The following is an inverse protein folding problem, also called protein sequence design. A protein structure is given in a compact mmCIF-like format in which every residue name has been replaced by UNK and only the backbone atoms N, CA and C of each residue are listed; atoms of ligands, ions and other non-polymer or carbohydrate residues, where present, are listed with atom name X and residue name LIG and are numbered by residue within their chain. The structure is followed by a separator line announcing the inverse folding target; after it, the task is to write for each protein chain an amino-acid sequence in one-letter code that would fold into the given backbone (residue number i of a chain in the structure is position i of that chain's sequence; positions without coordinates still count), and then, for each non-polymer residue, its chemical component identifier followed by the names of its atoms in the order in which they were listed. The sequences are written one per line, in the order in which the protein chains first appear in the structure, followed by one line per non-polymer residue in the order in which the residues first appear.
data_IF_582039281186
#
_entry.id   IF_582039281186
#
_cell.length_a   1.000
_cell.length_b   1.000
_cell.length_c   1.000
_cell.angle_alpha   90.00
_cell.angle_beta   90.00
_cell.angle_gamma   90.00
#
_symmetry.space_group_name_H-M   'P 1'
#
loop_
_entity.id
_entity.type
_entity.pdbx_description
1 polymer ?
#
# COMPACT_ATOMS: atom_id res chain seq x y z
N UNK A 1 -3.10 -40.63 -7.55
CA UNK A 1 -4.11 -41.03 -9.08
C UNK A 1 -5.00 -39.67 -8.94
N UNK A 2 -4.82 -38.39 -9.22
CA UNK A 2 -5.39 -38.13 -10.36
C UNK A 2 -6.45 -38.17 -11.04
N UNK A 3 -8.05 -36.69 -11.25
CA UNK A 3 -7.65 -36.11 -12.24
C UNK A 3 -8.89 -35.58 -11.63
N UNK A 4 -9.78 -34.71 -11.93
CA UNK A 4 -9.70 -33.66 -12.85
C UNK A 4 -10.15 -32.11 -12.28
N UNK A 5 -9.49 -30.97 -12.53
CA UNK A 5 -10.40 -29.41 -12.87
C UNK A 5 -10.75 -29.87 -13.09
N UNK A 6 -12.42 -28.30 -12.95
CA UNK A 6 -12.84 -27.26 -14.04
C UNK A 6 -13.44 -26.50 -13.04
N UNK A 7 -12.38 -25.11 -13.37
CA UNK A 7 -13.24 -24.13 -13.37
C UNK A 7 -14.63 -23.48 -13.63
N UNK A 8 -15.40 -23.18 -12.90
CA UNK A 8 -16.42 -22.23 -13.20
C UNK A 8 -16.78 -20.72 -12.67
N UNK A 9 -16.12 -19.75 -13.59
CA UNK A 9 -16.20 -18.34 -13.38
C UNK A 9 -17.54 -18.19 -13.95
N UNK A 10 -17.95 -17.02 -13.23
CA UNK A 10 -19.33 -15.74 -13.51
C UNK A 10 -19.90 -15.84 -12.65
N UNK A 11 -20.54 -14.33 -12.36
CA UNK A 11 -20.00 -13.35 -12.13
C UNK A 11 -20.54 -12.26 -11.63
N UNK A 12 -19.51 -10.94 -10.81
CA UNK A 12 -20.20 -10.14 -9.59
C UNK A 12 -21.06 -9.17 -10.56
N UNK A 13 -22.08 -9.38 -9.57
CA UNK A 13 -23.44 -8.43 -9.64
C UNK A 13 -22.48 -6.92 -8.87
N UNK A 14 -22.23 -6.15 -9.46
CA UNK A 14 -21.80 -4.66 -9.11
C UNK A 14 -22.92 -3.70 -8.39
N UNK A 15 -22.55 -3.88 -7.24
CA UNK A 15 -23.40 -2.61 -6.56
C UNK A 15 -22.41 -0.95 -6.84
N UNK A 16 -22.83 -0.25 -7.95
CA UNK A 16 -22.23 0.97 -8.26
C UNK A 16 -23.20 1.48 -6.97
N UNK A 17 -22.33 2.02 -5.98
CA UNK A 17 -22.44 2.91 -4.96
C UNK A 17 -21.29 4.13 -5.54
N UNK A 18 -22.06 5.42 -6.02
CA UNK A 18 -20.91 6.41 -6.74
C UNK A 18 -20.16 7.47 -5.90
N UNK A 19 -19.05 6.84 -5.48
CA UNK A 19 -18.08 7.47 -5.28
C UNK A 19 -17.36 9.28 -5.74
N UNK A 20 -18.20 9.97 -5.36
CA UNK A 20 -17.75 11.51 -6.18
C UNK A 20 -16.65 11.94 -6.20
N UNK A 21 -14.97 11.23 -6.56
CA UNK A 21 -14.30 12.17 -6.87
C UNK A 21 -14.45 13.18 -7.17
N UNK A 22 -13.77 14.64 -6.18
CA UNK A 22 -13.19 15.81 -6.89
C UNK A 22 -12.17 15.60 -7.49
N UNK A 23 -11.75 15.15 -8.31
CA UNK A 23 -10.38 15.39 -9.12
C UNK A 23 -10.17 16.81 -9.36
N UNK A 24 -8.99 17.05 -8.14
CA UNK A 24 -8.55 18.57 -8.91
C UNK A 24 -7.07 17.76 -9.48
N UNK A 25 -7.58 17.87 -10.89
CA UNK A 25 -6.54 17.85 -12.06
C UNK A 25 -6.47 19.14 -12.38
N UNK A 26 -4.96 19.93 -11.66
CA UNK A 26 -4.00 20.77 -12.19
C UNK A 26 -3.32 20.41 -12.89
N UNK A 27 -4.12 20.56 -14.20
CA UNK A 27 -3.38 19.95 -15.33
C UNK A 27 -2.52 20.90 -16.01
N UNK A 28 -0.87 20.79 -15.54
CA UNK A 28 0.01 21.18 -16.39
C UNK A 28 -0.18 21.19 -17.69
N UNK A 29 -0.48 21.90 -18.38
CA UNK A 29 -0.18 21.79 -20.02
C UNK A 29 0.94 22.09 -20.22
N UNK A 30 1.88 21.41 -20.87
CA UNK A 30 3.19 21.01 -21.92
C UNK A 30 2.82 21.52 -23.15
N UNK A 31 2.72 22.83 -23.60
CA UNK A 31 3.29 23.17 -24.16
C UNK A 31 3.91 24.28 -25.00
N UNK A 32 5.18 24.45 -25.48
CA UNK A 32 5.51 25.38 -26.48
C UNK A 32 5.40 26.53 -25.87
N UNK A 33 7.01 27.12 -25.40
CA UNK A 33 7.46 28.25 -26.15
C UNK A 33 9.09 28.34 -26.04
N UNK A 34 9.28 28.10 -27.11
CA UNK A 34 11.31 28.29 -27.20
C UNK A 34 12.02 29.89 -26.67
N UNK A 35 12.27 29.60 -25.63
CA UNK A 35 13.02 30.96 -24.85
C UNK A 35 14.03 30.55 -24.31
N UNK A 36 15.05 30.27 -25.31
CA UNK A 36 16.15 30.08 -24.36
C UNK A 36 17.53 30.54 -23.53
N UNK A 37 16.64 31.33 -22.18
CA UNK A 37 17.53 31.76 -21.15
C UNK A 37 16.90 32.07 -20.35
N UNK A 38 16.10 31.46 -19.75
CA UNK A 38 15.80 31.02 -18.60
C UNK A 38 15.60 30.05 -17.63
N UNK A 39 16.91 28.91 -17.72
CA UNK A 39 17.09 27.58 -17.18
C UNK A 39 18.20 27.99 -16.41
N UNK A 40 18.31 29.29 -15.80
CA UNK A 40 19.27 29.60 -14.76
C UNK A 40 18.03 29.99 -13.57
N UNK A 41 17.59 29.32 -13.10
CA UNK A 41 16.99 29.05 -11.70
C UNK A 41 16.38 27.74 -10.86
N UNK A 42 16.03 26.70 -11.65
CA UNK A 42 16.15 25.69 -11.04
C UNK A 42 16.77 24.84 -10.27
N UNK A 43 18.10 25.49 -10.38
CA UNK A 43 19.22 25.05 -8.99
C UNK A 43 19.25 25.73 -7.79
N UNK A 44 18.59 26.59 -7.46
CA UNK A 44 18.66 27.09 -6.53
C UNK A 44 17.62 27.11 -5.37
N UNK A 45 17.34 26.35 -4.68
CA UNK A 45 16.31 26.69 -3.74
C UNK A 45 16.72 25.45 -2.49
N UNK A 46 17.44 24.02 -2.63
CA UNK A 46 17.68 23.36 -1.42
C UNK A 46 18.94 23.62 -0.84
N UNK A 47 18.87 24.52 -0.06
CA UNK A 47 20.29 24.76 0.68
C UNK A 47 19.73 25.76 1.75
N UNK A 48 19.56 25.28 3.29
CA UNK A 48 19.38 25.80 4.71
C UNK A 48 18.29 25.56 5.21
N UNK A 49 18.34 24.54 5.89
CA UNK A 49 17.85 24.82 7.38
C UNK A 49 18.79 23.50 7.92
N UNK A 50 19.59 23.38 9.10
CA UNK A 50 19.50 22.71 10.55
C UNK A 50 19.52 21.29 10.74
N UNK A 51 20.39 20.66 11.09
CA UNK A 51 20.21 19.69 11.70
C UNK A 51 19.31 18.88 10.98
N UNK A 52 18.78 18.43 10.14
CA UNK A 52 17.95 17.07 9.75
C UNK A 52 18.23 16.28 9.85
N UNK A 53 18.05 15.19 10.90
CA UNK A 53 18.16 14.20 11.18
C UNK A 53 18.52 13.56 9.94
N UNK A 54 19.33 12.83 9.59
CA UNK A 54 19.49 11.85 8.06
C UNK A 54 18.26 10.76 7.88
N UNK A 55 17.37 11.21 7.10
CA UNK A 55 16.20 9.75 7.29
C UNK A 55 16.57 8.70 6.22
N UNK A 56 17.37 7.75 7.09
CA UNK A 56 18.01 6.79 6.71
C UNK A 56 16.82 5.42 6.89
N UNK A 57 17.24 4.45 6.10
CA UNK A 57 16.34 3.09 6.82
C UNK A 57 16.73 2.35 7.67
N UNK A 58 15.84 2.24 8.88
CA UNK A 58 16.37 1.78 10.18
C UNK A 58 16.87 0.01 9.84
N UNK A 59 16.41 -0.50 8.69
CA UNK A 59 16.75 -2.25 8.67
C UNK A 59 18.52 -2.21 9.40
N UNK A 60 18.69 -3.16 9.68
CA UNK A 60 20.14 -3.16 9.95
C UNK A 60 21.20 -3.54 8.94
N UNK A 61 22.19 -3.23 8.25
CA UNK A 61 22.99 -3.13 7.48
C UNK A 61 22.28 -2.22 5.88
N UNK A 62 21.11 -1.84 6.24
CA UNK A 62 20.97 -1.15 5.47
C UNK A 62 21.09 0.18 5.33
N UNK A 63 21.85 1.14 4.40
CA UNK A 63 22.35 2.59 4.28
C UNK A 63 21.81 3.28 3.46
N UNK A 64 20.92 2.79 2.91
CA UNK A 64 19.68 3.60 1.80
C UNK A 64 19.04 4.49 2.76
N UNK A 65 18.67 5.38 1.80
CA UNK A 65 17.85 6.97 2.44
C UNK A 65 16.28 6.16 2.87
N UNK A 66 15.38 6.57 3.52
CA UNK A 66 14.14 5.87 3.75
C UNK A 66 12.99 6.61 2.91
N UNK A 67 12.24 5.93 2.22
CA UNK A 67 11.08 6.44 1.61
C UNK A 67 10.25 7.69 2.11
N UNK A 68 10.09 8.66 1.50
CA UNK A 68 9.70 10.04 1.98
C UNK A 68 8.20 9.83 1.75
N UNK A 69 7.38 9.19 0.49
CA UNK A 69 6.14 8.38 0.25
C UNK A 69 5.26 7.60 0.99
N UNK A 70 6.19 7.03 1.64
CA UNK A 70 5.71 5.68 2.13
C UNK A 70 5.03 5.59 3.52
N UNK A 71 5.95 6.52 4.09
CA UNK A 71 5.68 7.15 5.85
C UNK A 71 6.31 5.80 6.35
N UNK A 72 5.63 5.73 7.92
CA UNK A 72 6.39 4.86 8.55
C UNK A 72 5.57 3.74 8.53
N UNK A 73 6.25 2.52 9.44
CA UNK A 73 5.78 1.48 9.48
C UNK A 73 4.59 1.05 10.38
N UNK A 74 3.21 1.12 10.19
CA UNK A 74 2.27 0.93 10.89
C UNK A 74 2.12 0.45 12.34
N UNK A 75 3.14 -0.42 12.21
CA UNK A 75 3.04 -0.94 13.48
C UNK A 75 4.68 -0.77 14.49
N UNK A 76 5.92 -1.10 13.92
CA UNK A 76 6.64 -0.70 14.84
C UNK A 76 7.22 0.95 14.65
N UNK A 77 6.48 1.60 13.80
CA UNK A 77 6.39 3.05 13.39
C UNK A 77 8.11 3.78 13.10
N UNK A 78 9.17 2.99 12.47
CA UNK A 78 9.65 3.19 11.74
C UNK A 78 10.02 3.16 10.54
N UNK A 79 11.44 4.64 10.34
CA UNK A 79 11.02 4.41 8.67
C UNK A 79 11.92 3.83 7.34
N UNK A 80 11.63 3.29 6.19
CA UNK A 80 12.26 2.24 5.40
C UNK A 80 12.56 2.75 4.36
N UNK A 81 13.00 2.01 3.53
CA UNK A 81 13.94 2.00 1.96
C UNK A 81 12.78 1.89 1.74
N UNK A 82 12.21 1.67 -0.43
CA UNK A 82 11.49 1.47 -1.05
C UNK A 82 11.65 -0.58 -0.72
N UNK A 83 13.02 -0.76 -0.86
CA UNK A 83 13.02 -2.55 -0.46
C UNK A 83 12.47 -2.83 0.71
N UNK A 84 12.55 -2.10 1.98
CA UNK A 84 12.06 -3.07 3.22
C UNK A 84 11.69 -2.20 3.66
N UNK A 85 10.16 -1.72 2.89
CA UNK A 85 8.85 -1.08 3.71
C UNK A 85 7.93 -1.97 3.84
N UNK A 86 8.12 -3.26 3.53
CA UNK A 86 7.23 -4.24 3.63
C UNK A 86 7.67 -5.28 4.90
N UNK A 87 6.47 -5.26 6.12
CA UNK A 87 6.84 -5.92 7.39
C UNK A 87 7.74 -7.07 7.31
N UNK A 88 7.79 -7.89 6.05
CA UNK A 88 8.47 -9.03 6.00
C UNK A 88 10.07 -8.92 5.41
N UNK A 89 9.80 -7.95 5.35
CA UNK A 89 11.60 -7.61 4.56
C UNK A 89 12.56 -6.93 5.65
N UNK A 90 11.34 -6.05 6.79
CA UNK A 90 12.44 -5.54 7.66
C UNK A 90 12.10 -6.42 8.78
N UNK A 91 11.88 -7.55 9.20
CA UNK A 91 11.32 -8.46 10.14
C UNK A 91 11.30 -7.11 11.20
N UNK A 92 9.73 -6.52 11.09
CA UNK A 92 9.10 -6.01 12.21
C UNK A 92 8.83 -7.03 13.46
N UNK A 93 9.30 -6.28 14.37
CA UNK A 93 9.03 -6.93 15.93
C UNK A 93 7.70 -7.61 16.24
N UNK A 94 6.40 -6.50 15.53
CA UNK A 94 5.13 -7.18 15.65
C UNK A 94 4.67 -8.12 14.58
N UNK A 95 5.42 -8.37 14.09
CA UNK A 95 4.86 -9.54 12.62
C UNK A 95 4.02 -10.75 12.97
N UNK A 96 4.08 -11.15 14.00
CA UNK A 96 3.76 -12.61 14.33
C UNK A 96 2.26 -12.11 14.94
N UNK A 97 2.30 -10.89 16.17
CA UNK A 97 0.97 -10.45 16.63
C UNK A 97 -0.09 -9.85 15.44
N UNK A 98 0.15 -9.31 14.75
CA UNK A 98 -0.21 -8.77 13.94
C UNK A 98 -1.04 -9.57 12.46
N UNK A 99 -0.10 -10.44 12.06
CA UNK A 99 -0.66 -11.89 11.45
C UNK A 99 -2.07 -12.70 12.45
N UNK A 100 -1.56 -12.78 13.82
CA UNK A 100 -3.13 -13.43 14.66
C UNK A 100 -4.01 -12.48 14.22
N UNK A 101 -4.04 -11.02 14.83
CA UNK A 101 -4.92 -10.01 15.34
C UNK A 101 -5.53 -10.74 13.65
N UNK A 102 -4.99 -10.14 13.05
CA UNK A 102 -5.27 -10.26 11.49
C UNK A 102 -6.03 -11.57 11.08
N UNK A 103 -5.92 -12.44 11.29
CA UNK A 103 -6.33 -14.14 11.08
C UNK A 103 -7.75 -14.15 11.77
N UNK A 104 -7.72 -13.55 13.55
CA UNK A 104 -8.94 -13.74 14.55
C UNK A 104 -10.04 -13.03 13.58
N UNK A 105 -9.25 -11.16 13.15
CA UNK A 105 -10.68 -10.72 12.58
C UNK A 105 -11.25 -11.17 11.24
N UNK A 106 -10.09 -11.95 10.39
CA UNK A 106 -10.69 -12.23 9.38
C UNK A 106 -11.84 -13.19 9.66
N UNK A 107 -11.46 -14.58 10.58
CA UNK A 107 -12.13 -15.65 10.72
C UNK A 107 -13.51 -15.06 11.47
N UNK A 108 -13.34 -13.65 12.39
CA UNK A 108 -14.99 -13.35 12.75
C UNK A 108 -15.85 -12.64 11.45
N UNK A 109 -15.14 -12.03 10.77
CA UNK A 109 -15.75 -11.64 9.10
C UNK A 109 -16.27 -12.99 8.40
N UNK A 110 -15.82 -13.68 8.28
CA UNK A 110 -16.05 -15.07 7.22
C UNK A 110 -17.42 -15.53 8.13
N UNK A 111 -17.15 -15.88 9.70
CA UNK A 111 -18.42 -16.89 10.05
C UNK A 111 -19.46 -15.65 10.12
N UNK A 112 -19.54 -14.07 10.13
CA UNK A 112 -20.23 -13.49 9.99
C UNK A 112 -21.12 -13.00 8.59
N UNK A 113 -20.44 -13.60 7.24
CA UNK A 113 -21.06 -13.33 5.97
C UNK A 113 -20.93 -14.49 5.26
N UNK A 114 -20.53 -15.80 6.51
CA UNK A 114 -20.93 -17.16 5.45
C UNK A 114 -22.76 -17.28 5.03
N UNK A 115 -23.01 -17.52 3.96
CA UNK A 115 -24.12 -17.90 3.69
C UNK A 115 -24.42 -19.75 3.57
N UNK A 116 -25.09 -20.02 4.70
CA UNK A 116 -25.46 -21.38 4.43
C UNK A 116 -26.48 -21.41 3.38
N UNK A 117 -26.34 -22.32 2.05
CA UNK A 117 -27.32 -22.62 1.35
C UNK A 117 -28.33 -23.64 2.36
N UNK A 118 -29.93 -22.82 1.57
CA UNK A 118 -31.22 -24.04 2.80
C UNK A 118 -30.96 -25.11 2.19
N UNK A 119 -30.31 -24.99 0.76
CA UNK A 119 -30.65 -26.91 0.37
C UNK A 119 -29.28 -27.66 1.20
N UNK A 120 -28.53 -27.55 1.48
CA UNK A 120 -27.62 -28.00 2.69
C UNK A 120 -28.03 -28.24 3.69
N UNK A 121 -28.67 -27.35 4.24
CA UNK A 121 -29.06 -27.36 6.71
C UNK A 121 -30.22 -28.42 5.93
N UNK A 122 -31.22 -28.84 4.88
CA UNK A 122 -32.45 -29.48 5.19
C UNK A 122 -31.74 -30.92 4.53
N UNK A 123 -30.88 -31.48 4.37
CA UNK A 123 -30.24 -32.57 3.30
C UNK A 123 -29.56 -33.75 4.69
N UNK A 124 -29.55 -33.48 6.33
CA UNK A 124 -29.03 -34.69 6.96
C UNK A 124 -30.05 -34.93 8.43
#
# INVERSE_FOLDING_TARGET
MNQEQQSIISPSASVAESLNLKDRTDSVSLADTNATSALKSIKQQQQKNSNKKKNCCFKNKCKKQANKFTGNCQFCQHLYCTEHRLIEMHNCSQMSSAKRDLHKKNADKLAKEQTSDNRVVNAF
#
